data_IF_705221960586
#
_entry.id   IF_705221960586
#
_cell.length_a   1.000
_cell.length_b   1.000
_cell.length_c   1.000
_cell.angle_alpha   90.00
_cell.angle_beta   90.00
_cell.angle_gamma   90.00
#
_symmetry.space_group_name_H-M   'P 1'
#
loop_
_entity.id
_entity.type
_entity.pdbx_description
1 polymer ?
#
# COMPACT_ATOMS: atom_id res chain seq x y z
N UNK A 1 -20.71 13.15 1.65
CA UNK A 1 -21.15 11.56 1.92
C UNK A 1 -20.01 10.58 1.10
N UNK A 2 -19.30 9.98 1.63
CA UNK A 2 -18.11 9.22 0.72
C UNK A 2 -18.88 8.02 0.09
N UNK A 3 -19.37 8.13 -1.17
CA UNK A 3 -19.62 7.04 -2.19
C UNK A 3 -18.98 5.76 -1.85
N UNK A 4 -20.18 4.73 -2.06
CA UNK A 4 -19.36 3.40 -1.81
C UNK A 4 -18.95 3.02 -3.28
N UNK A 5 -19.42 3.52 -3.96
CA UNK A 5 -18.38 3.18 -5.45
C UNK A 5 -17.19 3.88 -5.75
N UNK A 6 -16.59 5.33 -5.03
CA UNK A 6 -15.61 5.92 -4.68
C UNK A 6 -14.53 4.98 -3.97
N UNK A 7 -15.02 4.29 -3.09
CA UNK A 7 -13.97 3.60 -2.20
C UNK A 7 -14.04 2.52 -2.85
N UNK A 8 -15.01 1.81 -3.52
CA UNK A 8 -14.50 0.22 -4.62
C UNK A 8 -13.50 0.33 -5.58
N UNK A 9 -13.81 1.66 -6.11
CA UNK A 9 -12.99 1.93 -7.30
C UNK A 9 -11.72 2.47 -7.08
N UNK A 10 -11.26 3.03 -5.52
CA UNK A 10 -10.08 3.03 -5.15
C UNK A 10 -9.82 1.43 -5.02
N UNK A 11 -10.11 0.99 -4.26
CA UNK A 11 -9.29 -0.74 -3.98
C UNK A 11 -8.93 -1.30 -4.94
N UNK A 12 -9.77 -1.53 -6.15
CA UNK A 12 -9.62 -2.12 -7.52
C UNK A 12 -8.23 -0.89 -8.59
N UNK A 13 -8.11 0.19 -8.47
CA UNK A 13 -6.84 0.29 -8.77
C UNK A 13 -5.44 0.37 -7.75
N UNK A 14 -6.20 -0.02 -6.43
CA UNK A 14 -5.12 0.25 -5.43
C UNK A 14 -4.15 -1.36 -6.13
N UNK A 15 -5.36 -2.70 -6.18
CA UNK A 15 -4.70 -4.21 -6.39
C UNK A 15 -4.18 -4.14 -7.46
N UNK A 16 -4.50 -3.17 -8.57
CA UNK A 16 -3.75 -3.42 -10.32
C UNK A 16 -2.39 -2.48 -10.50
N UNK A 17 -2.10 -2.05 -8.91
CA UNK A 17 -1.21 -1.03 -8.75
C UNK A 17 0.45 -1.79 -9.11
N UNK A 18 1.22 -1.55 -10.12
CA UNK A 18 2.36 -2.48 -9.92
C UNK A 18 3.46 -2.30 -8.78
N UNK A 19 3.13 -0.82 -7.98
CA UNK A 19 3.90 0.05 -7.31
C UNK A 19 3.59 -0.73 -6.07
N UNK A 20 2.43 -1.08 -5.47
CA UNK A 20 2.06 -1.92 -4.31
C UNK A 20 2.78 -3.02 -4.08
N UNK A 21 2.61 -4.09 -5.52
CA UNK A 21 3.54 -5.05 -5.26
C UNK A 21 5.04 -5.67 -5.41
N UNK A 22 5.46 -4.68 -6.43
CA UNK A 22 7.07 -4.44 -5.58
C UNK A 22 7.59 -4.15 -4.72
N UNK A 23 6.78 -3.04 -4.24
CA UNK A 23 7.57 -2.79 -2.90
C UNK A 23 7.14 -3.50 -1.69
N UNK A 24 5.92 -4.47 -1.89
CA UNK A 24 5.80 -5.27 -1.02
C UNK A 24 6.48 -6.14 -1.24
N UNK A 25 6.93 -6.77 -2.05
CA UNK A 25 7.81 -7.98 -2.22
C UNK A 25 9.25 -7.69 -1.50
N UNK A 26 9.69 -6.61 -2.30
CA UNK A 26 10.90 -5.91 -1.66
C UNK A 26 11.21 -5.92 -0.25
N UNK A 27 10.25 -5.28 0.42
CA UNK A 27 10.62 -4.91 1.97
C UNK A 27 10.24 -6.33 2.83
N UNK A 28 9.02 -7.26 2.20
CA UNK A 28 8.88 -8.09 2.60
C UNK A 28 9.90 -9.69 2.54
N UNK A 29 10.72 -9.30 1.82
CA UNK A 29 11.80 -10.44 1.94
C UNK A 29 13.06 -9.98 2.59
N UNK A 30 13.67 -10.65 3.30
CA UNK A 30 14.95 -10.23 4.19
C UNK A 30 15.61 -9.85 3.52
N UNK A 31 15.69 -8.94 2.41
CA UNK A 31 16.75 -8.02 1.86
C UNK A 31 17.17 -6.89 1.81
N UNK A 32 15.93 -6.35 2.81
CA UNK A 32 16.01 -5.09 3.36
C UNK A 32 16.22 -5.00 4.62
N UNK A 33 15.46 -6.13 5.59
CA UNK A 33 15.63 -5.89 7.16
C UNK A 33 15.34 -7.48 7.57
N UNK A 34 16.33 -7.92 8.90
CA UNK A 34 15.56 -9.04 9.11
C UNK A 34 14.37 -9.06 10.20
N UNK A 35 14.46 -8.03 10.90
CA UNK A 35 13.66 -7.21 11.64
C UNK A 35 12.12 -7.21 11.42
N UNK A 36 10.91 -7.42 11.83
CA UNK A 36 9.54 -7.50 11.60
C UNK A 36 8.87 -6.01 11.93
N UNK A 37 9.28 -5.04 13.43
CA UNK A 37 9.15 -3.55 13.40
C UNK A 37 9.51 -2.91 12.30
N UNK A 38 11.06 -3.12 11.95
CA UNK A 38 11.79 -2.05 10.80
C UNK A 38 10.91 -2.22 9.51
N UNK A 39 10.01 -3.90 9.04
CA UNK A 39 9.75 -3.80 7.62
C UNK A 39 7.99 -3.35 7.94
N UNK A 40 7.25 -3.31 8.68
CA UNK A 40 6.38 -2.33 9.30
C UNK A 40 6.53 -0.81 9.23
N UNK A 41 7.32 -0.40 9.44
CA UNK A 41 7.85 1.24 9.59
C UNK A 41 8.08 1.50 8.12
N UNK A 42 9.06 0.81 7.25
CA UNK A 42 9.21 0.93 6.21
C UNK A 42 7.85 0.93 4.95
N UNK A 43 7.04 -0.56 5.26
CA UNK A 43 5.59 -0.34 4.45
C UNK A 43 4.80 0.48 4.79
N UNK A 44 4.87 1.38 6.28
CA UNK A 44 4.10 2.05 6.21
C UNK A 44 4.32 4.00 5.62
N UNK A 45 5.62 3.99 5.52
CA UNK A 45 6.30 5.14 5.06
C UNK A 45 6.51 4.91 3.50
N UNK A 46 6.25 4.12 2.94
CA UNK A 46 5.75 3.41 1.30
C UNK A 46 4.39 3.66 1.24
N UNK A 47 3.49 3.08 2.14
CA UNK A 47 2.14 3.38 1.86
C UNK A 47 1.79 4.92 1.78
N UNK A 48 2.21 5.39 2.53
CA UNK A 48 1.29 7.13 2.66
C UNK A 48 2.36 7.72 1.35
N UNK A 49 3.96 7.53 1.05
CA UNK A 49 4.20 8.31 -0.22
C UNK A 49 3.53 7.65 -1.73
N UNK A 50 3.09 5.92 -1.48
CA UNK A 50 2.58 5.52 -2.89
C UNK A 50 1.24 6.49 -3.08
N UNK A 51 0.22 6.32 -1.62
CA UNK A 51 -0.81 7.39 -1.29
C UNK A 51 -0.81 9.08 -1.92
N UNK A 52 0.43 9.45 -1.76
CA UNK A 52 0.60 10.78 -2.43
C UNK A 52 0.54 10.91 -3.85
N UNK A 53 1.78 9.44 -4.47
CA UNK A 53 2.32 9.75 -5.80
C UNK A 53 0.40 9.67 -6.52
N UNK A 54 -0.14 8.73 -6.13
CA UNK A 54 -1.59 8.18 -6.36
C UNK A 54 -2.72 9.85 -6.52
N UNK A 55 -2.24 9.72 -5.55
CA UNK A 55 -3.12 11.76 -5.22
C UNK A 55 -2.65 12.77 -6.10
N UNK A 56 -1.49 12.83 -6.69
CA UNK A 56 -0.75 13.61 -7.83
C UNK A 56 -1.22 13.16 -9.15
N UNK A 57 -1.24 11.48 -9.06
CA UNK A 57 -1.52 11.19 -10.49
C UNK A 57 -3.17 11.70 -11.03
N UNK A 58 -3.94 10.98 -9.69
CA UNK A 58 -5.58 12.01 -10.23
C UNK A 58 -5.41 13.15 -10.23
N UNK A 59 -5.01 14.09 -10.00
CA UNK A 59 -5.07 15.56 -10.23
C UNK A 59 -4.72 15.52 -11.34
N UNK A 60 -3.30 15.31 -11.76
CA UNK A 60 -2.97 15.00 -13.53
C UNK A 60 -3.87 15.08 -14.28
N UNK A 61 -5.02 13.88 -14.02
CA UNK A 61 -5.70 13.37 -14.81
C UNK A 61 -7.41 14.73 -14.79
N UNK A 62 -7.15 15.53 -13.83
CA UNK A 62 -8.74 16.21 -13.77
C UNK A 62 -9.28 15.79 -12.31
N UNK A 63 -9.19 15.30 -11.85
CA UNK A 63 -9.86 15.04 -10.92
C UNK A 63 -9.46 15.52 -9.46
N UNK A 64 -10.33 16.15 -8.77
CA UNK A 64 -10.24 17.45 -7.83
C UNK A 64 -10.87 16.67 -6.58
N UNK A 65 -9.54 16.22 -5.67
CA UNK A 65 -10.00 16.25 -4.06
C UNK A 65 -9.73 16.83 -3.05
N UNK A 66 -11.36 16.91 -2.21
CA UNK A 66 -11.45 17.74 -1.05
C UNK A 66 -10.41 17.17 -0.40
N UNK A 67 -10.25 17.86 0.76
CA UNK A 67 -9.49 17.01 1.85
C UNK A 67 -9.74 16.19 2.84
N UNK A 68 -10.80 15.55 3.24
CA UNK A 68 -11.28 14.51 3.40
C UNK A 68 -11.26 13.25 2.83
N UNK A 69 -11.41 13.39 1.30
CA UNK A 69 -10.93 12.17 0.30
C UNK A 69 -9.90 12.20 0.23
N UNK A 70 -9.07 12.91 0.38
CA UNK A 70 -7.64 12.93 0.35
C UNK A 70 -7.00 11.92 1.52
N UNK A 71 -7.31 12.65 2.36
CA UNK A 71 -6.91 11.74 3.89
C UNK A 71 -7.95 10.43 3.89
N UNK A 72 -8.95 9.92 3.15
CA UNK A 72 -9.58 8.72 3.10
C UNK A 72 -8.29 7.67 2.05
N UNK A 73 -7.70 8.65 0.69
CA UNK A 73 -7.14 7.87 -0.33
C UNK A 73 -5.58 7.34 0.48
N UNK A 74 -4.87 8.24 1.24
CA UNK A 74 -3.89 7.91 2.01
C UNK A 74 -3.98 7.06 2.82
N UNK A 75 -4.89 7.01 3.77
CA UNK A 75 -4.87 6.14 4.68
C UNK A 75 -5.37 4.72 4.23
N UNK A 76 -6.53 4.40 3.06
CA UNK A 76 -6.24 3.11 2.45
C UNK A 76 -4.92 2.64 1.71
N UNK A 77 -4.29 3.57 0.82
CA UNK A 77 -2.84 3.07 0.74
C UNK A 77 -2.35 2.55 1.56
N UNK A 78 -1.61 3.10 2.88
CA UNK A 78 -1.44 2.64 3.87
C UNK A 78 -2.14 1.24 4.29
N UNK A 79 -2.85 1.14 4.83
CA UNK A 79 -4.03 0.32 4.79
C UNK A 79 -3.48 -1.16 4.26
N UNK A 80 -3.70 -0.91 2.89
CA UNK A 80 -3.40 -1.80 1.85
C UNK A 80 -2.10 -1.96 1.59
N UNK A 81 -0.66 -1.40 1.74
CA UNK A 81 0.62 -1.37 1.67
C UNK A 81 0.54 -2.52 2.88
N UNK A 82 0.26 -1.95 3.86
CA UNK A 82 0.79 -2.97 5.69
C UNK A 82 0.47 -3.98 5.38
N UNK A 83 -0.90 -4.06 4.95
CA UNK A 83 -1.98 -5.54 5.02
C UNK A 83 -1.03 -6.53 4.31
N UNK A 84 -0.80 -6.18 3.24
CA UNK A 84 -0.45 -7.08 2.34
C UNK A 84 0.91 -7.60 2.13
N UNK A 85 2.01 -6.41 2.36
CA UNK A 85 3.59 -6.64 3.00
C UNK A 85 3.55 -7.47 3.95
N UNK A 86 2.60 -6.87 4.59
CA UNK A 86 2.97 -7.75 6.13
C UNK A 86 2.48 -9.73 5.92
N UNK A 87 1.43 -10.08 5.09
CA UNK A 87 0.84 -11.11 4.27
C UNK A 87 2.09 -11.39 3.78
N UNK A 88 2.39 -10.89 2.24
CA UNK A 88 3.28 -11.33 1.95
C UNK A 88 5.05 -12.20 2.53
N UNK A 89 5.19 -10.74 3.78
CA UNK A 89 6.27 -11.47 4.86
C UNK A 89 5.89 -13.21 5.41
N UNK A 90 4.68 -13.10 5.84
CA UNK A 90 4.73 -14.27 6.31
C UNK A 90 4.39 -15.48 5.73
N UNK A 91 3.98 -15.43 4.35
CA UNK A 91 4.21 -16.61 3.17
C UNK A 91 5.74 -16.88 3.26
N UNK A 92 6.51 -15.65 2.88
CA UNK A 92 7.82 -15.66 2.80
C UNK A 92 8.52 -16.67 4.29
N UNK A 93 8.34 -16.16 5.38
CA UNK A 93 8.60 -16.64 6.52
C UNK A 93 8.10 -18.51 6.53
N UNK A 94 7.25 -18.53 6.59
CA UNK A 94 6.47 -19.95 5.90
C UNK A 94 7.27 -20.70 5.47
N UNK A 95 7.26 -20.38 3.67
CA UNK A 95 8.34 -21.30 2.72
C UNK A 95 9.98 -21.68 3.49
N UNK A 96 10.20 -20.12 3.47
CA UNK A 96 11.31 -20.55 4.45
C UNK A 96 11.84 -21.37 5.73
N UNK A 97 10.52 -21.80 6.30
CA UNK A 97 10.64 -22.80 7.63
C UNK A 97 10.45 -24.36 7.27
N UNK A 98 9.90 -24.34 6.18
CA UNK A 98 9.49 -25.73 4.92
C UNK A 98 10.67 -26.48 4.36
N UNK A 99 11.95 -25.85 4.54
CA UNK A 99 13.28 -26.04 3.72
C UNK A 99 14.55 -25.77 4.63
#
# INVERSE_FOLDING_TARGET
MIDNDFIISLLIGSFRDPILWIISIVIASNITSSLYNKKLLYLSIAGIIWGYIRLYVYKSFGEEFTLNQTFVLILLCLIIMVSIGSSIYLIFKYLKSNT
#
